data_IF_381454809440
#
_entry.id   IF_381454809440
#
_cell.length_a   1.000
_cell.length_b   1.000
_cell.length_c   1.000
_cell.angle_alpha   90.00
_cell.angle_beta   90.00
_cell.angle_gamma   90.00
#
_symmetry.space_group_name_H-M   'P 1'
#
loop_
_entity.id
_entity.type
_entity.pdbx_description
1 polymer ?
#
# COMPACT_ATOMS: atom_id res chain seq x y z
N UNK A 1 -12.48 9.17 -3.33
CA UNK A 1 -11.37 9.77 -4.03
C UNK A 1 -11.02 9.36 -5.55
N UNK A 2 -10.78 8.19 -5.70
CA UNK A 2 -10.82 7.09 -7.26
C UNK A 2 -11.96 7.87 -8.17
N UNK A 3 -12.78 7.33 -8.04
CA UNK A 3 -14.52 8.18 -8.58
C UNK A 3 -14.49 9.47 -8.61
N UNK A 4 -13.82 10.69 -7.44
CA UNK A 4 -14.04 11.94 -7.62
C UNK A 4 -12.74 12.42 -9.07
N UNK A 5 -11.72 11.60 -8.95
CA UNK A 5 -10.68 11.78 -10.12
C UNK A 5 -10.92 11.73 -11.63
N UNK A 6 -11.78 9.89 -11.70
CA UNK A 6 -12.33 9.33 -12.33
C UNK A 6 -13.71 9.03 -12.32
N UNK A 7 -14.77 9.74 -12.84
CA UNK A 7 -16.01 9.10 -12.84
C UNK A 7 -16.73 7.31 -13.26
N UNK A 8 -16.08 7.16 -14.50
CA UNK A 8 -16.33 5.43 -14.55
C UNK A 8 -15.55 4.94 -13.62
N UNK A 9 -14.57 5.10 -12.72
CA UNK A 9 -13.87 4.75 -12.00
C UNK A 9 -14.67 3.53 -11.31
N UNK A 10 -16.08 3.59 -10.62
CA UNK A 10 -17.15 2.52 -10.58
C UNK A 10 -17.47 1.83 -11.16
N UNK A 11 -17.60 1.60 -11.92
CA UNK A 11 -17.76 0.94 -12.99
C UNK A 11 -16.75 -0.02 -13.35
N UNK A 12 -15.76 0.30 -13.97
CA UNK A 12 -14.84 -0.09 -13.99
C UNK A 12 -14.23 -1.34 -12.91
N UNK A 13 -14.12 -0.56 -11.82
CA UNK A 13 -13.87 -1.55 -10.69
C UNK A 13 -14.98 -2.56 -10.56
N UNK A 14 -16.04 -2.26 -10.44
CA UNK A 14 -17.13 -3.35 -10.41
C UNK A 14 -17.23 -4.52 -11.49
N UNK A 15 -16.00 -4.21 -12.84
CA UNK A 15 -15.52 -5.34 -13.50
C UNK A 15 -14.73 -6.28 -13.47
N UNK A 16 -13.65 -5.68 -11.68
CA UNK A 16 -12.45 -6.37 -11.76
C UNK A 16 -12.93 -7.39 -10.33
N UNK A 17 -13.95 -7.22 -9.70
CA UNK A 17 -14.21 -7.82 -9.10
C UNK A 17 -14.45 -9.47 -9.26
N UNK A 18 -13.69 -10.32 -8.11
CA UNK A 18 -13.44 -11.83 -8.47
C UNK A 18 -12.58 -11.96 -10.08
N UNK A 19 -11.81 -10.97 -10.21
CA UNK A 19 -10.76 -10.99 -11.26
C UNK A 19 -9.53 -10.70 -10.91
N UNK A 20 -8.74 -11.75 -10.17
CA UNK A 20 -7.92 -11.59 -9.35
C UNK A 20 -6.35 -11.49 -11.03
N UNK A 21 -5.40 -10.65 -10.30
CA UNK A 21 -4.43 -10.33 -11.28
C UNK A 21 -3.71 -11.35 -11.02
N UNK A 22 -2.66 -11.83 -11.97
CA UNK A 22 -1.55 -12.63 -11.87
C UNK A 22 -0.19 -11.77 -11.56
N UNK A 23 0.67 -12.64 -10.65
CA UNK A 23 2.13 -12.62 -10.65
C UNK A 23 2.48 -13.41 -10.42
N UNK A 24 4.24 -13.06 -10.92
CA UNK A 24 4.86 -14.52 -11.03
C UNK A 24 5.51 -15.01 -9.46
N UNK A 25 5.55 -16.03 -9.00
CA UNK A 25 5.45 -16.48 -8.11
C UNK A 25 7.14 -15.47 -6.99
N UNK A 26 8.31 -15.01 -8.34
CA UNK A 26 9.39 -13.86 -7.85
C UNK A 26 8.59 -12.98 -7.68
N UNK A 27 7.92 -12.12 -8.12
CA UNK A 27 7.21 -10.72 -7.84
C UNK A 27 6.56 -11.03 -5.91
N UNK A 28 5.64 -12.15 -6.78
CA UNK A 28 4.65 -12.32 -5.09
C UNK A 28 5.75 -12.64 -3.87
N UNK A 29 6.61 -13.28 -3.98
CA UNK A 29 7.61 -13.44 -3.23
C UNK A 29 8.33 -11.87 -2.88
N UNK A 30 8.86 -11.00 -3.46
CA UNK A 30 9.35 -9.77 -3.36
C UNK A 30 8.46 -9.21 -3.15
N UNK A 31 7.08 -9.11 -3.19
CA UNK A 31 6.01 -8.15 -2.29
C UNK A 31 6.21 -8.55 -1.32
N UNK A 32 5.80 -9.80 -0.42
CA UNK A 32 5.73 -10.69 0.59
C UNK A 32 6.88 -10.50 1.36
N UNK A 33 8.38 -10.54 0.94
CA UNK A 33 9.49 -10.13 1.50
C UNK A 33 9.31 -8.07 2.00
N UNK A 34 8.93 -7.09 0.93
CA UNK A 34 8.83 -5.59 1.09
C UNK A 34 7.78 -5.42 2.16
N UNK A 35 7.10 -6.36 2.72
CA UNK A 35 5.98 -6.34 3.27
C UNK A 35 6.86 -6.53 5.02
N UNK A 36 7.18 -7.51 4.95
CA UNK A 36 7.67 -8.40 6.27
C UNK A 36 8.76 -7.00 6.60
N UNK A 37 9.24 -6.45 5.64
CA UNK A 37 10.56 -5.47 6.28
C UNK A 37 9.83 -4.23 6.16
N UNK A 38 8.62 -4.32 6.39
CA UNK A 38 8.25 -2.67 6.63
C UNK A 38 7.27 -2.74 7.85
N UNK A 39 6.55 -3.72 8.25
CA UNK A 39 6.32 -4.64 9.62
C UNK A 39 7.13 -4.71 10.72
N UNK A 40 8.18 -5.26 10.23
CA UNK A 40 9.31 -4.89 11.25
C UNK A 40 9.52 -3.73 11.72
N UNK A 41 10.09 -2.47 11.02
CA UNK A 41 10.13 -1.74 10.77
C UNK A 41 9.23 -0.75 11.32
N UNK A 42 7.88 -1.38 11.56
CA UNK A 42 6.19 -0.62 12.21
C UNK A 42 6.95 -1.15 13.46
N UNK A 43 6.98 -2.23 13.73
CA UNK A 43 7.60 -3.04 15.05
C UNK A 43 8.35 -2.03 16.16
N UNK A 44 9.54 -1.89 15.17
CA UNK A 44 10.47 -1.31 15.74
C UNK A 44 10.40 0.21 16.14
N UNK A 45 9.51 0.90 15.34
CA UNK A 45 9.32 2.45 15.44
C UNK A 45 7.90 2.63 17.03
N UNK A 46 7.32 1.50 17.02
CA UNK A 46 6.56 1.57 18.48
C UNK A 46 7.37 1.15 19.64
N UNK A 47 8.77 0.57 20.01
CA UNK A 47 9.21 0.01 20.57
C UNK A 47 10.54 1.09 21.14
N UNK A 48 10.53 2.39 20.79
CA UNK A 48 11.30 2.89 20.77
C UNK A 48 12.71 3.03 20.18
N UNK A 49 12.52 2.13 19.24
CA UNK A 49 14.37 2.21 18.65
C UNK A 49 14.36 3.86 18.36
N UNK A 50 16.18 3.91 18.21
CA UNK A 50 16.31 5.26 17.86
C UNK A 50 16.02 6.04 16.26
N UNK A 51 15.72 5.34 15.53
CA UNK A 51 15.19 5.44 14.26
C UNK A 51 13.63 6.21 14.47
N UNK A 52 13.35 7.40 14.77
CA UNK A 52 11.88 7.62 14.97
C UNK A 52 11.84 7.85 13.61
N UNK A 53 11.42 7.29 12.66
CA UNK A 53 10.81 7.27 11.06
C UNK A 53 9.89 6.50 10.88
N UNK A 54 8.50 6.85 10.68
CA UNK A 54 7.64 6.28 10.64
C UNK A 54 7.91 4.99 9.20
N UNK A 55 7.74 3.70 9.29
CA UNK A 55 7.74 3.03 7.89
C UNK A 55 7.30 3.68 6.55
N UNK A 56 8.10 3.49 5.67
CA UNK A 56 8.09 4.21 3.94
C UNK A 56 6.22 4.09 4.01
N UNK A 57 6.16 2.56 3.98
CA UNK A 57 4.80 2.16 3.91
C UNK A 57 3.81 2.80 4.49
N UNK A 58 4.07 3.83 5.60
CA UNK A 58 2.87 4.66 6.17
C UNK A 58 2.63 5.36 4.97
N UNK A 59 1.11 5.41 4.31
CA UNK A 59 0.99 6.43 3.51
C UNK A 59 1.19 5.93 2.59
N UNK A 60 1.80 5.24 1.97
CA UNK A 60 2.18 5.16 0.64
C UNK A 60 2.10 3.40 0.07
N UNK A 61 1.68 4.03 -1.30
CA UNK A 61 1.95 2.43 -2.01
C UNK A 61 2.97 2.22 -2.82
N UNK A 62 3.68 0.52 -2.85
CA UNK A 62 4.70 0.45 -3.45
C UNK A 62 4.63 -0.28 -4.27
N UNK A 63 5.11 0.19 -5.60
CA UNK A 63 5.11 -0.96 -6.98
C UNK A 63 6.22 -1.83 -7.70
N UNK A 64 5.91 -2.70 -7.37
CA UNK A 64 7.45 -3.66 -7.77
C UNK A 64 7.12 -4.53 -9.36
N UNK A 65 8.08 -3.44 -10.06
CA UNK A 65 8.51 -4.47 -11.58
C UNK A 65 9.46 -4.67 -11.96
N UNK A 66 9.85 -6.10 -11.53
CA UNK A 66 10.58 -7.20 -11.89
C UNK A 66 11.67 -7.34 -12.66
N UNK A 67 10.63 -7.40 -13.74
CA UNK A 67 11.10 -7.13 -15.25
C UNK A 67 12.10 -5.85 -15.89
N UNK A 68 11.69 -4.74 -15.01
CA UNK A 68 12.30 -3.49 -15.29
C UNK A 68 13.37 -3.45 -14.16
N UNK A 69 13.47 -4.20 -13.10
CA UNK A 69 14.29 -4.04 -12.05
C UNK A 69 13.90 -2.69 -11.18
N UNK A 70 12.27 -1.92 -11.30
CA UNK A 70 12.08 -0.80 -10.72
C UNK A 70 11.05 -1.34 -9.37
N UNK A 71 11.90 -0.16 -8.37
CA UNK A 71 10.62 -0.56 -6.85
C UNK A 71 10.45 1.61 -7.18
N UNK A 72 8.61 2.07 -7.72
CA UNK A 72 8.49 2.93 -7.31
C UNK A 72 7.68 3.31 -6.10
N UNK A 73 7.78 3.86 -5.45
CA UNK A 73 6.47 4.40 -4.43
C UNK A 73 6.03 6.09 -4.81
N UNK A 74 4.46 6.00 -4.32
CA UNK A 74 3.82 6.94 -4.30
C UNK A 74 3.09 7.03 -3.03
N UNK A 75 2.87 8.24 -2.88
CA UNK A 75 2.08 8.65 -1.27
C UNK A 75 1.14 8.84 -1.97
N UNK A 76 0.16 7.89 -1.23
CA UNK A 76 -1.37 8.33 -1.06
C UNK A 76 -1.50 8.44 0.51
N UNK A 77 -2.22 9.66 0.88
CA UNK A 77 -2.52 9.74 2.22
C UNK A 77 -3.84 9.63 2.51
N UNK A 78 -4.51 9.42 3.54
CA UNK A 78 -5.73 9.04 4.05
C UNK A 78 -6.39 9.77 3.29
N UNK A 79 -8.23 9.86 3.19
CA UNK A 79 -9.05 10.54 2.55
C UNK A 79 -9.29 11.43 3.80
N UNK A 80 -9.56 12.59 3.76
CA UNK A 80 -9.66 13.48 5.06
C UNK A 80 -11.35 13.42 5.59
N UNK A 81 -11.91 12.76 4.22
CA UNK A 81 -13.76 12.38 4.20
C UNK A 81 -13.84 11.30 4.25
N UNK A 82 -12.79 9.94 4.36
CA UNK A 82 -13.37 8.82 4.48
C UNK A 82 -14.02 8.21 5.65
N UNK A 83 -14.86 7.69 5.57
CA UNK A 83 -15.83 7.09 7.37
C UNK A 83 -14.26 6.09 7.53
N UNK A 84 -13.40 5.52 7.16
CA UNK A 84 -12.46 4.38 7.79
C UNK A 84 -11.96 5.07 8.72
N UNK A 85 -11.55 6.20 8.34
CA UNK A 85 -10.48 6.92 9.31
C UNK A 85 -10.67 7.35 10.73
N UNK A 86 -12.01 7.29 11.13
CA UNK A 86 -12.97 6.70 12.62
C UNK A 86 -12.21 5.61 13.39
N UNK A 87 -11.70 4.93 12.53
CA UNK A 87 -11.16 3.60 13.43
C UNK A 87 -9.96 3.36 14.30
N UNK A 88 -8.99 4.56 14.05
CA UNK A 88 -7.99 4.87 14.33
C UNK A 88 -8.11 5.50 15.90
N UNK A 89 -9.17 5.55 16.65
CA UNK A 89 -8.93 6.06 17.96
C UNK A 89 -9.67 4.89 19.04
N UNK A 90 -9.38 4.11 19.47
CA UNK A 90 -9.74 2.98 20.07
C UNK A 90 -8.40 2.57 21.25
#
# INVERSE_FOLDING_TARGET
HRAARDPCWPLLAAQLVDRPGQASAACAAATAALGVEQALAAIDAVHGAPTRTLPEAVETVFELDLGRGVLSRRHVPAHPACPCRVAAVG
#
